data_IF_273617214083
#
_entry.id   IF_273617214083
#
_cell.length_a   1.000
_cell.length_b   1.000
_cell.length_c   1.000
_cell.angle_alpha   90.00
_cell.angle_beta   90.00
_cell.angle_gamma   90.00
#
_symmetry.space_group_name_H-M   'P 1'
#
loop_
_entity.id
_entity.type
_entity.pdbx_description
1 polymer ?
#
# COMPACT_ATOMS: atom_id res chain seq x y z
N UNK A 1 -4.25 -27.97 -5.86
CA UNK A 1 -3.14 -26.93 -5.16
C UNK A 1 -3.49 -25.95 -4.95
N UNK A 2 -3.40 -25.03 -3.70
CA UNK A 2 -4.02 -23.38 -3.79
C UNK A 2 -2.53 -22.52 -4.72
N UNK A 3 -3.23 -21.09 -5.30
CA UNK A 3 -2.46 -21.08 -5.85
C UNK A 3 -1.45 -20.31 -4.98
N UNK A 4 0.06 -20.17 -5.13
CA UNK A 4 0.95 -19.09 -4.30
C UNK A 4 0.47 -17.43 -4.04
N UNK A 5 0.14 -17.35 -4.36
CA UNK A 5 -0.43 -16.30 -4.05
C UNK A 5 -1.43 -16.05 -3.17
N UNK A 6 -2.34 -16.90 -3.30
CA UNK A 6 -3.26 -17.35 -1.42
C UNK A 6 -2.24 -17.74 -0.11
N UNK A 7 -1.21 -18.09 -0.64
CA UNK A 7 -0.53 -19.02 0.56
C UNK A 7 0.58 -17.41 1.16
N UNK A 8 1.05 -16.66 0.45
CA UNK A 8 1.53 -15.17 0.44
C UNK A 8 0.27 -14.51 1.65
N UNK A 9 -0.81 -14.50 0.49
CA UNK A 9 -1.63 -13.42 1.61
C UNK A 9 -2.07 -13.64 2.50
N UNK A 10 -2.04 -15.07 2.91
CA UNK A 10 -3.19 -15.75 4.34
C UNK A 10 -1.87 -15.57 5.64
N UNK A 11 -0.35 -15.22 5.02
CA UNK A 11 0.52 -15.41 5.49
C UNK A 11 0.72 -13.64 6.27
N UNK A 12 0.59 -13.08 5.15
CA UNK A 12 0.47 -11.54 5.65
C UNK A 12 -0.60 -11.22 6.22
N UNK A 13 -1.92 -11.83 6.21
CA UNK A 13 -2.90 -11.03 6.96
C UNK A 13 -2.55 -11.55 7.80
N UNK A 14 -2.28 -12.64 8.41
CA UNK A 14 -1.97 -13.26 9.87
C UNK A 14 -1.11 -12.96 10.41
N UNK A 15 -0.25 -11.94 9.86
CA UNK A 15 0.97 -11.28 10.92
C UNK A 15 0.30 -9.93 10.98
N UNK A 16 0.03 -8.88 10.09
CA UNK A 16 -1.14 -8.07 10.91
C UNK A 16 -1.55 -8.10 11.59
N UNK A 17 -3.40 -9.38 11.43
CA UNK A 17 -4.06 -9.72 12.46
C UNK A 17 -2.98 -9.35 14.19
N UNK A 18 -2.42 -10.47 14.05
CA UNK A 18 -1.77 -10.34 15.20
C UNK A 18 -0.68 -9.45 15.95
N UNK A 19 -0.23 -8.46 15.07
CA UNK A 19 -0.40 -6.98 15.25
C UNK A 19 -1.08 -6.66 16.08
N UNK A 20 -1.93 -5.99 14.88
CA UNK A 20 -3.36 -5.56 15.63
C UNK A 20 -4.03 -6.18 17.02
N UNK A 21 -4.14 -7.43 17.13
CA UNK A 21 -5.06 -7.75 18.32
C UNK A 21 -3.80 -7.75 19.69
N UNK A 22 -2.69 -7.40 19.37
CA UNK A 22 -1.35 -6.90 20.76
C UNK A 22 -1.48 -5.47 20.50
N UNK A 23 -2.22 -4.45 19.57
CA UNK A 23 -1.57 -3.45 19.82
C UNK A 23 -2.71 -2.60 19.59
N UNK A 24 -3.68 -3.36 18.87
CA UNK A 24 -5.11 -2.33 18.46
C UNK A 24 -4.72 -0.91 17.35
N UNK A 25 -5.02 0.01 17.31
CA UNK A 25 -5.36 1.14 16.30
C UNK A 25 -4.49 1.70 16.55
N UNK A 26 -2.93 1.46 16.26
CA UNK A 26 -1.59 1.93 16.99
C UNK A 26 -0.96 1.91 15.62
N UNK A 27 0.09 2.60 15.62
CA UNK A 27 1.08 2.37 14.51
C UNK A 27 1.91 0.70 14.53
N UNK A 28 2.39 0.46 16.33
CA UNK A 28 2.52 -1.00 16.27
C UNK A 28 1.56 -2.05 15.76
N UNK A 29 0.11 -1.54 16.04
CA UNK A 29 -0.90 -2.59 15.24
C UNK A 29 -0.56 -2.90 14.04
N UNK A 30 0.15 -1.96 13.42
CA UNK A 30 0.06 -2.15 11.86
C UNK A 30 1.17 -2.46 11.37
N UNK A 31 2.06 -2.89 12.35
CA UNK A 31 3.53 -3.07 12.63
C UNK A 31 4.78 -1.91 12.18
N UNK A 32 4.83 -1.02 12.51
CA UNK A 32 5.36 0.05 12.69
C UNK A 32 5.72 0.41 13.91
N UNK A 33 7.02 0.67 13.92
CA UNK A 33 8.16 1.40 15.30
C UNK A 33 7.17 2.32 16.11
N UNK A 34 6.81 3.56 15.30
CA UNK A 34 6.21 4.85 15.97
C UNK A 34 5.12 5.84 14.90
N UNK A 35 5.42 6.33 15.78
CA UNK A 35 3.65 7.31 14.45
C UNK A 35 4.59 8.57 14.02
N UNK A 36 5.97 8.81 14.06
CA UNK A 36 6.70 9.56 13.52
C UNK A 36 7.11 9.23 11.80
N UNK A 37 7.49 7.87 11.91
CA UNK A 37 7.93 7.02 10.67
C UNK A 37 6.34 6.44 10.22
N UNK A 38 5.60 6.32 10.76
CA UNK A 38 4.49 6.41 9.59
C UNK A 38 3.68 7.62 9.56
N UNK A 39 3.86 8.77 10.25
CA UNK A 39 3.28 10.22 9.33
C UNK A 39 4.02 10.20 8.31
N UNK A 40 5.53 9.83 8.16
CA UNK A 40 6.52 10.12 7.35
C UNK A 40 6.11 9.24 6.13
N UNK A 41 6.13 8.02 6.40
CA UNK A 41 4.95 7.16 5.30
C UNK A 41 4.11 7.87 4.41
N UNK A 42 3.11 7.95 5.13
CA UNK A 42 1.98 8.74 4.94
C UNK A 42 1.98 9.95 4.22
N UNK A 43 3.08 10.76 4.44
CA UNK A 43 2.98 11.69 3.57
C UNK A 43 3.65 11.65 2.38
N UNK A 44 4.72 11.05 2.04
CA UNK A 44 5.19 10.31 0.85
C UNK A 44 4.45 9.66 0.05
N UNK A 45 3.57 8.75 0.99
CA UNK A 45 1.94 8.09 -0.13
C UNK A 45 1.81 9.12 -1.15
N UNK A 46 1.01 9.97 -0.41
CA UNK A 46 0.24 11.10 -0.55
C UNK A 46 0.80 11.64 -1.51
N UNK A 47 1.87 11.97 -1.72
CA UNK A 47 2.75 12.13 -2.70
C UNK A 47 2.46 11.88 -4.24
N UNK A 48 1.95 11.02 -4.36
CA UNK A 48 1.66 10.40 -5.65
C UNK A 48 0.49 11.20 -6.45
N UNK A 49 -0.40 11.40 -5.46
CA UNK A 49 -1.36 12.66 -5.85
C UNK A 49 -1.09 14.23 -6.50
N UNK A 50 -0.90 14.39 -7.67
CA UNK A 50 -0.58 15.43 -8.27
C UNK A 50 -2.08 16.54 -8.01
N UNK A 51 -1.94 18.41 -7.80
CA UNK A 51 -2.64 19.19 -7.58
C UNK A 51 -3.76 19.17 -8.17
N UNK A 52 -5.06 19.03 -8.06
CA UNK A 52 -6.33 19.07 -8.66
C UNK A 52 -7.03 20.15 -7.83
N UNK A 53 -8.00 20.85 -9.20
CA UNK A 53 -9.31 21.95 -8.81
C UNK A 53 -10.10 21.11 -8.31
N UNK A 54 -10.37 19.93 -8.48
CA UNK A 54 -11.49 19.05 -8.30
C UNK A 54 -10.97 17.68 -6.84
N UNK A 55 -12.18 17.26 -6.54
CA UNK A 55 -11.72 16.23 -5.69
C UNK A 55 -11.61 15.14 -6.27
N UNK A 56 -10.52 14.40 -5.66
CA UNK A 56 -9.30 13.09 -5.96
C UNK A 56 -10.09 12.15 -5.36
N UNK A 57 -10.42 11.07 -6.15
CA UNK A 57 -10.39 9.80 -5.46
C UNK A 57 -9.44 9.14 -5.28
N UNK A 58 -9.64 8.50 -4.03
CA UNK A 58 -7.96 7.86 -3.53
C UNK A 58 -8.48 6.74 -2.77
N UNK A 59 -7.80 5.79 -3.22
CA UNK A 59 -8.62 3.84 -2.74
C UNK A 59 -6.98 3.46 -1.84
N UNK A 60 -6.87 3.25 -0.76
CA UNK A 60 -6.14 2.55 0.01
C UNK A 60 -6.27 1.03 0.35
N UNK A 61 -5.53 0.50 -0.82
CA UNK A 61 -5.50 -0.57 -0.51
C UNK A 61 -4.38 -1.33 0.96
N UNK A 62 -5.18 -2.37 1.89
CA UNK A 62 -4.41 -2.80 2.70
C UNK A 62 -4.40 -1.07 3.93
N UNK A 63 -5.80 -0.90 3.82
CA UNK A 63 -5.97 0.12 4.94
C UNK A 63 -6.07 0.30 6.13
N UNK A 64 -5.85 -1.60 6.74
CA UNK A 64 -5.59 -1.95 8.18
C UNK A 64 -7.11 -0.73 8.89
N UNK A 65 -6.56 -0.67 10.20
CA UNK A 65 -8.15 0.19 10.95
C UNK A 65 -7.70 1.54 10.56
N UNK A 66 -7.70 2.11 9.35
CA UNK A 66 -7.71 3.47 8.98
C UNK A 66 -7.19 4.46 9.13
N UNK A 67 -5.53 4.28 9.96
CA UNK A 67 -5.14 4.94 10.26
C UNK A 67 -4.43 6.65 9.46
N UNK A 68 -4.41 6.41 8.21
CA UNK A 68 -4.62 7.01 6.94
C UNK A 68 -5.28 8.01 7.15
N UNK A 69 -6.41 8.10 7.63
CA UNK A 69 -7.51 9.07 7.71
C UNK A 69 -7.52 10.02 8.39
N UNK A 70 -7.03 9.19 9.63
CA UNK A 70 -6.38 10.22 10.63
C UNK A 70 -5.16 10.93 10.15
N UNK A 71 -4.55 10.68 9.69
CA UNK A 71 -3.28 11.67 9.23
C UNK A 71 -3.73 12.81 8.02
N UNK A 72 -4.92 12.38 7.17
CA UNK A 72 -5.41 13.03 6.31
C UNK A 72 -6.45 14.22 7.00
N UNK A 73 -7.06 13.78 8.18
CA UNK A 73 -7.74 14.97 8.85
C UNK A 73 -6.61 15.66 9.57
N UNK A 74 -5.51 15.23 10.28
CA UNK A 74 -4.28 16.17 10.54
C UNK A 74 -3.97 17.03 9.67
N UNK A 75 -3.31 16.47 8.43
CA UNK A 75 -2.76 16.98 7.80
C UNK A 75 -3.59 17.27 6.09
N UNK A 76 -4.45 18.13 5.58
CA UNK A 76 -4.83 17.93 4.61
C UNK A 76 -4.72 18.39 3.69
N UNK A 77 -4.89 17.65 2.45
CA UNK A 77 -4.21 18.04 0.72
C UNK A 77 -4.49 19.57 0.77
N UNK A 78 -3.99 20.36 -0.08
CA UNK A 78 -4.62 21.68 -0.85
C UNK A 78 -6.01 21.61 -2.03
N UNK A 79 -6.74 20.18 -1.83
CA UNK A 79 -7.73 19.81 -2.26
C UNK A 79 -8.58 18.58 -1.68
N UNK A 80 -9.75 18.10 -2.44
CA UNK A 80 -10.52 17.53 -1.28
C UNK A 80 -10.13 15.89 -1.58
N UNK A 81 -9.96 15.31 -0.81
CA UNK A 81 -9.89 13.86 -1.24
C UNK A 81 -11.24 12.92 -1.05
N UNK A 82 -11.67 12.04 -1.71
CA UNK A 82 -12.98 10.74 -1.77
C UNK A 82 -12.38 9.94 -1.11
N UNK A 83 -11.77 9.47 -0.19
CA UNK A 83 -11.15 8.12 -0.03
C UNK A 83 -12.06 7.24 0.29
N UNK A 84 -11.75 5.94 0.28
CA UNK A 84 -11.83 4.71 0.16
C UNK A 84 -11.06 3.68 0.66
N UNK A 85 -11.65 2.53 1.34
CA UNK A 85 -10.12 1.38 2.23
C UNK A 85 -10.80 0.00 1.97
N UNK A 86 -9.98 -0.71 1.58
CA UNK A 86 -9.85 -2.13 0.97
C UNK A 86 -8.77 -2.97 2.12
N UNK A 87 -9.06 -3.73 2.66
CA UNK A 87 -8.38 -4.42 3.42
C UNK A 87 -8.73 -6.29 3.84
N UNK A 88 -7.95 -7.19 3.83
CA UNK A 88 -8.51 -8.47 4.01
C UNK A 88 -8.93 -9.29 5.37
N UNK A 89 -8.02 -8.20 6.25
CA UNK A 89 -8.63 -7.90 7.70
C UNK A 89 -9.86 -7.75 8.69
N UNK A 90 -10.81 -8.74 8.46
CA UNK A 90 -11.99 -7.80 9.15
C UNK A 90 -11.94 -7.33 10.40
N UNK A 91 -11.16 -7.95 11.47
CA UNK A 91 -10.92 -7.09 13.18
C UNK A 91 -10.18 -5.69 12.26
N UNK A 92 -9.15 -5.53 11.30
CA UNK A 92 -9.05 -3.67 11.60
C UNK A 92 -10.19 -3.21 10.71
N UNK A 93 -10.77 -3.53 9.95
CA UNK A 93 -12.05 -3.24 8.96
C UNK A 93 -12.94 -2.53 10.22
N UNK A 94 -13.17 -3.55 10.97
CA UNK A 94 -14.61 -3.66 11.90
C UNK A 94 -13.92 -2.06 12.76
N UNK A 95 -12.88 -1.69 13.28
CA UNK A 95 -11.94 -0.74 13.85
C UNK A 95 -12.00 0.87 13.08
N UNK A 96 -11.91 0.47 11.56
CA UNK A 96 -12.05 1.32 10.45
C UNK A 96 -13.05 2.03 10.41
N UNK A 97 -14.39 1.23 10.30
CA UNK A 97 -16.00 1.58 10.37
C UNK A 97 -16.08 2.18 11.42
N UNK A 98 -16.03 2.00 12.89
CA UNK A 98 -16.02 2.56 13.72
C UNK A 98 -15.73 3.93 14.00
N UNK A 99 -14.02 3.57 13.47
CA UNK A 99 -13.62 5.38 13.68
C UNK A 99 -14.05 6.21 12.99
N UNK A 100 -14.43 6.48 11.51
CA UNK A 100 -14.52 6.75 10.41
C UNK A 100 -16.10 6.42 9.41
N UNK A 101 -16.92 6.45 10.86
CA UNK A 101 -18.35 5.62 10.12
C UNK A 101 -18.85 6.28 8.45
N UNK A 102 -18.61 7.22 8.34
CA UNK A 102 -18.93 8.20 6.85
C UNK A 102 -18.97 7.24 5.80
N UNK A 103 -17.15 6.48 6.01
CA UNK A 103 -16.33 6.44 4.67
C UNK A 103 -16.37 4.89 4.46
N UNK A 104 -16.09 4.86 3.40
CA UNK A 104 -16.21 3.23 2.37
C UNK A 104 -15.36 2.60 2.74
N UNK A 105 -15.48 1.29 3.82
CA UNK A 105 -14.20 0.09 4.21
C UNK A 105 -14.86 -0.85 3.51
N UNK A 106 -14.27 -1.62 2.42
CA UNK A 106 -14.46 -3.19 1.94
C UNK A 106 -13.57 -4.44 2.35
N UNK A 107 -13.85 -5.28 2.43
CA UNK A 107 -12.94 -6.26 2.82
C UNK A 107 -13.53 -6.89 1.54
N UNK A 108 -12.29 -7.12 0.47
CA UNK A 108 -11.97 -7.81 -0.59
C UNK A 108 -10.71 -8.09 -0.62
N UNK A 109 -10.36 -8.91 -1.56
CA UNK A 109 -9.03 -10.14 -2.44
C UNK A 109 -9.45 -9.01 -3.88
N UNK A 110 -8.62 -7.96 -4.41
CA UNK A 110 -8.69 -7.61 -5.85
C UNK A 110 -8.00 -8.43 -6.68
N UNK A 111 -7.25 -9.35 -6.31
CA UNK A 111 -6.80 -10.81 -6.98
C UNK A 111 -7.43 -11.84 -7.37
N UNK A 112 -8.96 -11.70 -6.13
CA UNK A 112 -9.89 -13.01 -6.39
C UNK A 112 -10.89 -12.31 -7.14
N UNK A 113 -11.18 -11.06 -6.44
CA UNK A 113 -12.34 -10.03 -7.06
C UNK A 113 -11.57 -8.60 -7.78
N UNK A 114 -11.50 -8.84 -8.48
CA UNK A 114 -10.85 -7.25 -9.64
C UNK A 114 -11.66 -6.65 -9.08
N UNK A 115 -11.32 -5.48 -9.13
CA UNK A 115 -11.66 -3.72 -9.18
C UNK A 115 -12.18 -3.23 -10.57
N UNK A 116 -13.22 -2.47 -10.84
CA UNK A 116 -13.60 -1.93 -12.25
C UNK A 116 -11.90 -1.32 -12.66
N UNK A 117 -12.05 -0.98 -14.18
CA UNK A 117 -10.94 -0.73 -14.44
C UNK A 117 -10.97 0.86 -14.65
N UNK A 118 -10.11 1.86 -14.57
CA UNK A 118 -10.45 2.78 -14.45
C UNK A 118 -11.70 3.94 -13.13
N UNK A 119 -11.17 2.99 -11.88
CA UNK A 119 -12.57 3.41 -11.00
C UNK A 119 -12.34 4.06 -10.11
N UNK A 120 -10.95 4.88 -9.96
CA UNK A 120 -10.75 5.93 -9.22
C UNK A 120 -9.38 6.33 -9.42
N UNK A 121 -8.92 8.11 -9.19
CA UNK A 121 -7.76 8.51 -9.81
C UNK A 121 -6.42 7.93 -9.13
N UNK A 122 -6.60 7.62 -7.85
CA UNK A 122 -5.13 7.18 -7.25
C UNK A 122 -5.16 5.68 -6.61
N UNK A 123 -4.53 4.60 -6.48
CA UNK A 123 -4.74 3.55 -5.54
C UNK A 123 -3.56 3.41 -4.75
N UNK A 124 -3.30 3.47 -3.62
CA UNK A 124 -2.14 3.25 -2.58
C UNK A 124 -1.90 2.29 -1.86
N UNK A 125 -0.98 1.69 -1.68
CA UNK A 125 -0.43 0.08 -0.85
C UNK A 125 0.75 1.13 -0.06
N UNK A 126 0.21 1.08 1.51
CA UNK A 126 1.38 1.54 2.28
C UNK A 126 1.81 0.39 3.21
N UNK A 127 2.82 -0.25 3.44
CA UNK A 127 2.81 -1.81 4.33
C UNK A 127 2.68 -2.77 4.04
N UNK A 128 1.82 -2.57 2.41
CA UNK A 128 1.11 -3.93 1.74
C UNK A 128 2.51 -5.60 1.37
N UNK A 129 3.74 -4.67 0.99
CA UNK A 129 4.59 -4.99 -0.05
C UNK A 129 5.84 -5.03 1.23
N UNK A 130 6.34 -4.47 2.48
CA UNK A 130 7.23 -4.69 3.62
C UNK A 130 7.49 -5.75 3.97
N UNK A 131 6.54 -6.61 4.45
CA UNK A 131 6.50 -8.03 4.83
C UNK A 131 6.88 -9.28 3.95
N UNK A 132 7.32 -9.97 3.80
CA UNK A 132 7.42 -11.51 3.61
C UNK A 132 7.25 -12.52 4.44
N UNK A 133 7.27 -12.28 5.93
CA UNK A 133 7.35 -13.67 6.81
C UNK A 133 8.17 -14.26 6.46
N UNK A 134 7.51 -15.41 5.99
CA UNK A 134 8.30 -17.24 5.22
C UNK A 134 8.28 -17.33 3.97
N UNK A 135 7.62 -16.34 3.33
CA UNK A 135 7.71 -16.43 1.42
C UNK A 135 8.80 -16.33 1.05
N UNK A 136 8.70 -17.08 -0.15
CA UNK A 136 9.95 -17.39 -0.99
C UNK A 136 9.91 -15.89 -1.60
N UNK A 137 11.37 -15.20 -1.94
CA UNK A 137 11.57 -14.16 -2.26
C UNK A 137 10.96 -13.77 -3.93
N UNK A 138 10.95 -15.01 -4.85
CA UNK A 138 10.41 -15.34 -6.27
C UNK A 138 8.86 -15.01 -6.41
N UNK A 139 8.42 -15.93 -5.24
CA UNK A 139 6.91 -16.09 -5.05
C UNK A 139 6.33 -14.53 -4.64
N UNK A 140 7.14 -13.64 -3.69
CA UNK A 140 6.57 -12.14 -3.31
C UNK A 140 6.84 -11.53 -4.31
N UNK A 141 7.78 -11.57 -5.06
CA UNK A 141 7.81 -10.50 -6.54
C UNK A 141 6.80 -10.79 -7.57
N UNK A 142 6.41 -11.99 -7.66
CA UNK A 142 5.34 -12.44 -8.39
C UNK A 142 4.06 -12.07 -7.99
N UNK A 143 3.78 -12.11 -6.51
CA UNK A 143 2.70 -11.77 -5.47
C UNK A 143 2.28 -10.18 -5.89
N UNK A 144 3.76 -9.04 -5.88
CA UNK A 144 4.16 -8.05 -6.13
C UNK A 144 3.31 -7.41 -7.14
N UNK A 145 4.01 -7.89 -8.37
CA UNK A 145 3.46 -7.80 -9.83
C UNK A 145 2.15 -8.15 -9.73
N UNK A 146 1.69 -8.84 -9.74
CA UNK A 146 0.13 -9.39 -9.80
C UNK A 146 -0.74 -8.38 -9.24
N UNK A 147 -0.42 -7.46 -7.87
CA UNK A 147 -1.26 -6.96 -6.68
C UNK A 147 -1.38 -5.60 -7.72
N UNK A 148 0.15 -5.29 -7.65
CA UNK A 148 0.47 -3.92 -8.20
C UNK A 148 -0.32 -4.29 -9.67
N UNK A 149 -0.52 -4.88 -10.48
CA UNK A 149 -0.94 -4.53 -11.72
C UNK A 149 -2.65 -4.48 -11.73
N UNK A 150 -3.43 -5.51 -11.09
CA UNK A 150 -4.23 -5.01 -10.42
C UNK A 150 -4.69 -3.47 -10.04
N UNK A 151 -3.99 -3.22 -9.30
CA UNK A 151 -4.31 -1.98 -8.37
C UNK A 151 -3.98 -0.49 -9.28
N UNK A 152 -2.69 -1.07 -10.57
CA UNK A 152 -2.90 0.03 -11.69
C UNK A 152 -3.58 -0.71 -12.74
N UNK A 153 -4.65 -1.26 -12.84
CA UNK A 153 -5.80 -1.54 -13.60
C UNK A 153 -7.47 -0.52 -13.30
N UNK A 154 -7.00 -0.44 -11.83
CA UNK A 154 -8.17 0.45 -11.19
C UNK A 154 -8.07 1.53 -11.25
N UNK A 155 -6.64 2.24 -11.05
CA UNK A 155 -5.94 3.14 -11.31
C UNK A 155 -6.52 4.42 -12.29
N UNK A 156 -7.09 5.19 -12.89
CA UNK A 156 -7.48 6.24 -13.59
C UNK A 156 -5.51 6.96 -14.03
N UNK A 157 -5.25 7.70 -13.02
CA UNK A 157 -3.78 8.62 -13.27
C UNK A 157 -2.71 7.54 -12.58
N UNK A 158 -2.80 6.84 -11.57
CA UNK A 158 -1.50 6.54 -11.08
C UNK A 158 -1.95 6.02 -9.61
N UNK A 159 -0.83 4.95 -9.28
CA UNK A 159 -0.94 4.22 -8.62
C UNK A 159 0.45 4.50 -6.94
N UNK A 160 1.08 4.36 -5.52
CA UNK A 160 1.91 4.20 -4.91
C UNK A 160 1.81 2.94 -4.33
N UNK A 161 3.51 2.82 -4.35
CA UNK A 161 3.59 1.61 -3.21
C UNK A 161 5.06 1.45 -2.37
N UNK A 162 5.21 1.38 -1.64
CA UNK A 162 6.48 0.97 -0.99
C UNK A 162 6.90 -0.44 -0.41
N UNK A 163 8.34 -0.18 -0.56
CA UNK A 163 9.25 -1.80 -0.48
C UNK A 163 10.52 -1.57 0.42
N UNK A 164 11.07 -2.06 1.09
CA UNK A 164 12.41 -2.86 1.87
C UNK A 164 13.45 -2.21 0.68
N UNK A 165 14.61 -1.26 1.17
CA UNK A 165 15.25 -1.17 0.22
C UNK A 165 16.41 -2.13 -0.04
N UNK A 166 17.32 -2.22 -0.81
CA UNK A 166 18.15 -2.94 -0.65
C UNK A 166 19.52 -2.14 -0.48
N UNK A 167 19.30 -1.06 -0.32
CA UNK A 167 20.27 0.20 0.03
C UNK A 167 20.48 -0.08 1.74
N UNK A 168 20.82 -0.72 2.57
CA UNK A 168 20.63 -0.76 4.13
C UNK A 168 22.57 -1.90 4.03
N UNK A 169 22.34 -1.39 5.42
CA UNK A 169 23.68 -2.57 6.27
C UNK A 169 23.45 -3.63 5.93
N UNK A 170 22.04 -4.52 6.44
CA UNK A 170 21.83 -5.45 5.95
C UNK A 170 20.55 -5.80 5.90
N UNK A 171 19.70 -7.07 5.22
CA UNK A 171 18.87 -7.35 4.73
C UNK A 171 18.37 -8.15 5.77
N UNK A 172 17.02 -8.30 6.41
CA UNK A 172 16.16 -8.90 7.02
C UNK A 172 15.64 -9.91 6.13
N UNK A 173 15.32 -11.33 6.65
CA UNK A 173 14.71 -12.26 5.93
C UNK A 173 13.59 -12.15 6.43
N UNK A 174 12.48 -11.75 7.18
CA UNK A 174 11.26 -11.14 6.52
C UNK A 174 10.68 -10.44 6.58
N UNK A 175 11.71 -9.45 5.79
CA UNK A 175 10.72 -8.26 5.11
C UNK A 175 11.37 -8.37 3.63
N UNK A 176 10.32 -7.83 2.90
CA UNK A 176 10.54 -8.13 1.38
C UNK A 176 11.44 -6.71 0.92
N UNK A 177 12.59 -7.15 0.95
CA UNK A 177 13.83 -6.30 -0.06
C UNK A 177 13.39 -6.75 -1.38
N UNK A 178 13.24 -5.25 -2.47
CA UNK A 178 13.56 -5.35 -3.71
C UNK A 178 14.15 -4.36 -4.12
N UNK A 179 15.42 -4.30 -5.30
CA UNK A 179 16.46 -3.53 -5.52
C UNK A 179 15.52 -2.77 -6.65
N UNK A 180 15.53 -1.06 -6.67
CA UNK A 180 15.53 -0.30 -7.37
C UNK A 180 15.35 -0.74 -9.39
N UNK A 181 16.33 -1.14 -9.74
CA UNK A 181 16.17 -1.89 -11.27
C UNK A 181 15.58 -2.87 -11.44
N UNK A 182 15.75 -4.21 -10.61
CA UNK A 182 14.62 -5.41 -10.75
C UNK A 182 13.25 -4.84 -10.41
N UNK A 183 13.10 -4.00 -9.26
CA UNK A 183 11.18 -3.58 -9.68
C UNK A 183 11.01 -2.95 -10.81
N UNK A 184 11.75 -2.40 -11.36
CA UNK A 184 11.60 -0.89 -12.77
C UNK A 184 11.55 -2.30 -13.56
N UNK A 185 12.22 -3.18 -14.02
CA UNK A 185 12.12 -4.15 -14.92
C UNK A 185 11.51 -4.99 -14.82
N UNK A 186 11.05 -5.33 -13.66
CA UNK A 186 9.97 -5.73 -13.45
C UNK A 186 8.16 -6.03 -13.67
N UNK A 187 7.62 -4.40 -13.58
CA UNK A 187 6.93 -3.66 -13.71
C UNK A 187 6.66 -2.47 -14.48
N UNK A 188 7.76 -2.07 -15.26
CA UNK A 188 7.56 -1.04 -16.11
C UNK A 188 7.18 -1.75 -17.52
N UNK A 189 7.49 -3.39 -17.92
CA UNK A 189 6.54 -4.02 -18.87
C UNK A 189 4.82 -3.83 -18.48
N UNK A 190 4.94 -4.15 -17.39
CA UNK A 190 3.38 -4.57 -16.86
C UNK A 190 2.15 -3.31 -16.63
N UNK A 191 2.96 -2.43 -16.45
CA UNK A 191 2.19 -0.95 -16.25
C UNK A 191 2.29 -0.09 -16.62
N UNK A 192 3.71 0.51 -16.28
CA UNK A 192 3.92 1.96 -17.10
C UNK A 192 5.65 2.47 -16.88
N UNK A 193 6.67 2.84 -17.40
CA UNK A 193 7.62 2.85 -17.66
C UNK A 193 7.94 5.05 -16.73
N UNK A 194 6.32 5.51 -16.75
CA UNK A 194 6.07 6.68 -15.81
C UNK A 194 6.49 6.39 -14.38
N UNK A 195 7.55 6.94 -13.79
CA UNK A 195 7.74 5.69 -12.28
C UNK A 195 8.60 7.42 -11.63
N UNK A 196 8.12 7.67 -10.42
CA UNK A 196 9.19 8.43 -9.83
C UNK A 196 9.69 7.53 -8.40
N UNK A 197 10.68 7.89 -7.92
CA UNK A 197 11.52 7.13 -7.16
C UNK A 197 11.63 7.63 -5.79
N UNK A 198 11.29 8.10 -4.60
CA UNK A 198 10.81 8.58 -3.53
C UNK A 198 12.04 7.36 -2.25
N UNK A 199 13.52 7.73 -2.19
CA UNK A 199 14.12 7.39 -1.57
C UNK A 199 14.37 8.19 -0.44
N UNK A 200 14.29 10.05 -0.52
CA UNK A 200 14.98 10.57 -0.01
C UNK A 200 14.95 10.89 1.72
N UNK A 201 13.38 10.14 2.26
CA UNK A 201 12.66 10.40 3.56
C UNK A 201 13.25 9.93 4.81
N UNK A 202 14.69 9.30 4.85
CA UNK A 202 15.14 9.06 6.15
C UNK A 202 14.97 8.02 6.50
N UNK A 203 13.83 6.82 6.17
CA UNK A 203 13.57 5.35 6.26
C UNK A 203 14.24 4.09 5.26
N UNK A 204 13.84 2.80 5.78
CA UNK A 204 14.94 1.94 5.24
C UNK A 204 13.99 1.26 4.16
N UNK A 205 13.24 1.97 3.34
CA UNK A 205 12.47 1.49 2.18
C UNK A 205 12.75 2.74 1.45
N UNK A 206 11.85 2.72 0.08
CA UNK A 206 11.57 3.14 -1.08
C UNK A 206 10.03 3.46 -1.17
N UNK A 207 9.64 4.24 -1.60
CA UNK A 207 8.09 4.59 -2.47
C UNK A 207 8.37 4.98 -3.69
N UNK A 208 7.64 4.35 -4.32
CA UNK A 208 7.60 4.22 -6.11
C UNK A 208 6.21 4.54 -6.16
N UNK A 209 5.91 5.70 -6.97
CA UNK A 209 4.89 6.16 -7.90
C UNK A 209 5.44 5.83 -9.74
N UNK A 210 3.87 5.07 -9.66
CA UNK A 210 3.61 4.86 -11.02
C UNK A 210 2.63 5.38 -11.79
N UNK A 211 2.77 6.01 -12.76
CA UNK A 211 1.64 7.01 -13.34
C UNK A 211 1.75 6.59 -14.76
N UNK A 212 0.44 6.45 -15.24
CA UNK A 212 -0.34 6.21 -17.21
C UNK A 212 0.28 7.25 -17.63
N UNK A 213 0.54 8.49 -17.42
CA UNK A 213 1.18 9.56 -18.14
C UNK A 213 2.31 10.34 -17.91
N UNK A 214 2.96 11.09 -18.45
CA UNK A 214 4.21 11.61 -17.63
C UNK A 214 3.37 12.41 -16.78
N UNK A 215 3.94 13.18 -15.79
CA UNK A 215 3.60 14.54 -14.96
C UNK A 215 4.39 15.94 -16.10
#
# INVERSE_FOLDING_TARGET
MTPPSHAVTAELVGHYEDCFLRHGRTPQGVDWPNAHDLATRFEVMLGVMRPSEKAVSLLDLGCGPGLLVDHLALAPRGFPVDYSGIDLSEPMLVAARAAWPQLGFERRDILAEPLADLSVDYVILNGVLTERVSAPRDQMIAFAADLLAAAFSAARIGIAFNVMSKLVDWEREDLFHWGFDEMASALAPRLSRHMTIRADYGLREYTTYVYREPG
#
